data_IF_070267993007
#
_entry.id   IF_070267993007
#
_cell.length_a   1.000
_cell.length_b   1.000
_cell.length_c   1.000
_cell.angle_alpha   90.00
_cell.angle_beta   90.00
_cell.angle_gamma   90.00
#
_symmetry.space_group_name_H-M   'P 1'
#
loop_
_entity.id
_entity.type
_entity.pdbx_description
1 polymer ?
#
# COMPACT_ATOMS: atom_id res chain seq x y z
N UNK A 1 -5.35 -12.02 -8.56
CA UNK A 1 -5.24 -11.16 -9.55
C UNK A 1 -4.98 -9.42 -8.31
N UNK A 2 -5.46 -9.57 -7.82
CA UNK A 2 -5.65 -7.15 -7.40
C UNK A 2 -4.08 -7.77 -7.06
N UNK A 3 -2.99 -8.33 -6.54
CA UNK A 3 -1.63 -7.71 -6.33
C UNK A 3 -1.08 -7.27 -7.30
N UNK A 4 -1.20 -7.95 -8.63
CA UNK A 4 -0.53 -7.76 -9.92
C UNK A 4 -0.97 -6.01 -10.59
N UNK A 5 -2.08 -5.95 -9.64
CA UNK A 5 -3.12 -4.81 -10.20
C UNK A 5 -2.13 -3.38 -9.60
N UNK A 6 -2.32 -3.35 -8.35
CA UNK A 6 -1.64 -2.37 -7.35
C UNK A 6 -0.47 -2.27 -7.65
N UNK A 7 0.61 -3.39 -7.61
CA UNK A 7 2.12 -3.20 -7.97
C UNK A 7 2.24 -2.09 -9.37
N UNK A 8 1.63 -2.93 -10.69
CA UNK A 8 1.52 -1.96 -11.86
C UNK A 8 1.35 -0.51 -11.73
N UNK A 9 0.30 -0.73 -11.12
CA UNK A 9 0.06 1.08 -10.62
C UNK A 9 1.21 1.87 -9.81
N UNK A 10 1.73 0.98 -8.87
CA UNK A 10 2.77 1.64 -8.31
C UNK A 10 4.21 1.77 -9.11
N UNK A 11 4.33 1.14 -9.60
CA UNK A 11 5.73 0.78 -10.30
C UNK A 11 5.49 1.90 -11.82
N UNK A 12 4.03 2.42 -12.37
CA UNK A 12 3.85 3.38 -13.22
C UNK A 12 3.93 4.95 -12.28
N UNK A 13 3.61 4.57 -11.17
CA UNK A 13 3.33 6.08 -10.18
C UNK A 13 5.41 6.52 -9.89
N UNK A 14 5.95 5.37 -9.21
CA UNK A 14 7.24 5.71 -9.27
C UNK A 14 8.25 6.08 -10.47
N UNK A 15 7.75 5.90 -12.19
CA UNK A 15 8.10 6.62 -12.93
C UNK A 15 7.43 7.31 -13.45
N UNK A 16 6.44 7.96 -13.39
CA UNK A 16 5.66 9.00 -14.10
C UNK A 16 5.84 10.22 -13.28
N UNK A 17 5.35 10.16 -11.63
CA UNK A 17 5.15 10.38 -10.42
C UNK A 17 3.11 10.75 -10.32
N UNK A 18 2.69 10.76 -11.44
CA UNK A 18 1.29 10.61 -11.53
C UNK A 18 0.44 10.06 -9.92
N UNK A 19 0.32 10.85 -9.41
CA UNK A 19 -0.40 10.76 -7.94
C UNK A 19 -1.79 9.79 -8.34
N UNK A 20 -2.67 10.00 -9.16
CA UNK A 20 -3.58 9.23 -9.17
C UNK A 20 -3.49 7.33 -9.06
N UNK A 21 -2.35 7.50 -10.09
CA UNK A 21 -1.96 5.77 -9.97
C UNK A 21 -1.62 5.70 -8.62
N UNK A 22 -1.03 6.20 -7.36
CA UNK A 22 -0.42 5.98 -6.55
C UNK A 22 -1.80 5.72 -5.64
N UNK A 23 -2.46 6.75 -5.50
CA UNK A 23 -4.04 6.21 -5.08
C UNK A 23 -4.77 5.07 -5.14
N UNK A 24 -5.11 4.75 -6.46
CA UNK A 24 -5.38 3.72 -7.16
C UNK A 24 -4.96 2.78 -6.36
N UNK A 25 -3.64 2.59 -6.55
CA UNK A 25 -2.55 1.09 -6.08
C UNK A 25 -2.90 1.12 -4.23
N UNK A 26 -3.16 1.98 -3.66
CA UNK A 26 -3.34 2.09 -2.37
C UNK A 26 -4.93 1.91 -1.94
N UNK A 27 -5.51 1.91 -2.95
CA UNK A 27 -7.27 1.32 -3.03
C UNK A 27 -7.24 0.03 -2.85
N UNK A 28 -6.67 -0.88 -4.00
CA UNK A 28 -6.49 -1.80 -4.43
C UNK A 28 -5.27 -2.52 -3.30
N UNK A 29 -4.67 -2.52 -2.60
CA UNK A 29 -3.51 -2.74 -1.93
C UNK A 29 -4.86 -3.09 -0.45
N UNK A 30 -5.59 -2.17 0.08
CA UNK A 30 -6.60 -1.92 0.81
C UNK A 30 -7.56 -3.34 0.74
N UNK A 31 -8.09 -3.24 -0.19
CA UNK A 31 -8.43 -4.03 -0.78
C UNK A 31 -8.51 -5.51 -0.54
N UNK A 32 -7.09 -5.96 -0.91
CA UNK A 32 -6.33 -7.25 -0.83
C UNK A 32 -6.22 -7.60 0.80
N UNK A 33 -5.81 -6.46 1.24
CA UNK A 33 -5.85 -6.86 2.59
C UNK A 33 -7.40 -6.71 3.59
N UNK A 34 -8.56 -6.76 2.83
CA UNK A 34 -9.31 -6.45 3.87
C UNK A 34 -10.51 -8.32 3.10
N UNK A 35 -9.63 -8.37 2.28
CA UNK A 35 -10.16 -9.93 1.39
C UNK A 35 -9.17 -10.98 1.75
N UNK A 36 -8.62 -10.60 2.50
CA UNK A 36 -7.49 -11.59 3.14
C UNK A 36 -7.34 -11.98 4.23
N UNK A 37 -7.77 -13.23 4.79
CA UNK A 37 -8.00 -13.46 6.35
C UNK A 37 -6.42 -13.58 7.04
N UNK A 38 -6.56 -12.86 8.53
CA UNK A 38 -5.25 -12.68 9.16
C UNK A 38 -4.10 -13.60 9.16
N UNK A 39 -4.76 -15.34 9.15
CA UNK A 39 -3.78 -16.34 9.30
C UNK A 39 -3.26 -16.66 7.71
N UNK A 40 -3.50 -16.10 6.88
CA UNK A 40 -3.17 -16.45 5.29
C UNK A 40 -1.71 -15.77 4.89
N UNK A 41 -1.03 -16.40 4.76
CA UNK A 41 0.88 -16.01 4.63
C UNK A 41 0.91 -14.98 3.67
N UNK A 42 0.00 -14.56 2.38
CA UNK A 42 0.33 -13.75 1.89
C UNK A 42 -0.37 -12.27 2.47
N UNK A 43 -1.15 -12.49 3.51
CA UNK A 43 -1.90 -11.19 4.05
C UNK A 43 -0.38 -10.38 4.36
N UNK A 44 0.62 -10.52 5.10
CA UNK A 44 1.94 -10.14 5.45
C UNK A 44 2.44 -9.33 3.91
N UNK A 45 2.34 -10.04 2.66
CA UNK A 45 2.97 -9.49 1.69
C UNK A 45 1.90 -8.06 1.17
N UNK A 46 0.51 -7.97 1.40
CA UNK A 46 -0.67 -6.76 0.88
C UNK A 46 -0.19 -5.71 2.09
N UNK A 47 -0.20 -6.05 3.72
CA UNK A 47 0.27 -5.16 4.50
C UNK A 47 1.80 -4.31 4.02
N UNK A 48 2.74 -4.76 3.85
CA UNK A 48 4.21 -4.32 3.52
C UNK A 48 3.94 -3.64 2.28
N UNK A 49 3.02 -4.35 1.13
CA UNK A 49 2.84 -3.13 0.38
C UNK A 49 2.15 -2.07 0.14
N UNK A 50 0.93 -2.19 1.23
CA UNK A 50 0.13 -1.43 1.23
C UNK A 50 1.31 0.41 2.45
N UNK A 51 1.51 -0.33 3.46
CA UNK A 51 3.07 0.69 4.06
C UNK A 51 3.67 0.71 2.87
N UNK A 52 4.55 0.35 2.53
CA UNK A 52 5.20 1.26 1.35
C UNK A 52 4.52 2.47 0.36
N UNK A 53 3.28 2.13 -0.07
CA UNK A 53 2.67 3.19 -0.81
C UNK A 53 2.52 3.94 -0.17
N UNK A 54 1.89 4.17 1.02
CA UNK A 54 1.49 5.08 2.33
C UNK A 54 2.74 5.70 2.65
N UNK A 55 4.01 5.19 2.49
CA UNK A 55 5.21 5.93 3.11
C UNK A 55 5.74 6.65 1.96
N UNK A 56 5.61 6.55 0.64
CA UNK A 56 5.76 7.28 -0.28
C UNK A 56 5.19 8.43 -1.08
N UNK A 57 3.53 8.25 -0.40
CA UNK A 57 2.40 9.29 -0.12
C UNK A 57 3.13 10.20 0.42
N UNK A 58 3.44 10.23 1.77
CA UNK A 58 3.91 10.70 3.14
C UNK A 58 5.31 11.38 2.01
N UNK A 59 6.07 10.84 1.86
CA UNK A 59 7.69 11.98 1.21
C UNK A 59 6.87 12.68 0.53
N UNK A 60 6.06 12.47 -0.62
CA UNK A 60 5.36 13.29 -1.84
C UNK A 60 4.39 14.43 -1.09
N UNK A 61 3.78 13.99 -0.04
CA UNK A 61 2.91 15.15 0.03
C UNK A 61 3.17 15.55 1.58
N UNK A 62 3.52 15.24 2.84
CA UNK A 62 4.09 15.60 3.82
C UNK A 62 2.89 15.44 4.84
N UNK A 63 1.93 14.86 4.37
CA UNK A 63 0.41 14.10 5.35
C UNK A 63 1.21 13.63 6.03
N UNK A 64 1.20 13.71 7.38
CA UNK A 64 1.92 13.03 8.76
C UNK A 64 0.40 11.59 8.96
N UNK A 65 -0.78 12.24 8.59
CA UNK A 65 -1.87 11.22 8.32
C UNK A 65 -1.37 9.52 7.73
N UNK A 66 -0.84 10.09 6.39
CA UNK A 66 -0.16 8.66 5.71
C UNK A 66 0.54 7.98 5.96
N UNK A 67 2.00 8.65 6.88
CA UNK A 67 2.69 7.94 7.86
C UNK A 67 2.45 7.21 8.42
N UNK A 68 1.73 8.19 9.58
CA UNK A 68 0.79 7.43 10.86
C UNK A 68 0.21 6.22 10.42
N UNK A 69 -0.14 6.26 9.25
CA UNK A 69 -0.84 4.78 8.98
C UNK A 69 -0.04 3.37 8.53
N UNK A 70 0.87 4.22 7.29
CA UNK A 70 1.77 3.19 6.98
C UNK A 70 2.37 2.44 8.31
N UNK A 71 3.22 3.56 8.95
CA UNK A 71 3.52 2.29 10.71
C UNK A 71 2.26 1.47 11.40
N UNK A 72 1.59 1.83 11.12
CA UNK A 72 0.21 0.82 11.85
C UNK A 72 0.36 -0.29 10.81
N UNK A 73 0.40 0.23 9.39
CA UNK A 73 -0.27 -1.09 8.58
C UNK A 73 1.19 -2.24 9.14
N UNK A 74 2.40 -1.66 9.08
CA UNK A 74 3.98 -2.16 9.19
C UNK A 74 3.89 -2.84 10.30
N UNK A 75 3.01 -2.84 11.33
CA UNK A 75 3.12 -3.55 12.73
C UNK A 75 2.35 -4.61 12.25
N UNK A 76 1.31 -4.65 12.02
CA UNK A 76 0.21 -5.92 11.67
C UNK A 76 0.78 -6.37 10.34
N UNK A 77 1.95 -6.13 10.24
CA UNK A 77 2.54 -7.08 9.14
C UNK A 77 3.81 -7.89 9.74
N UNK A 78 4.25 -7.29 10.75
CA UNK A 78 4.94 -8.38 11.73
C UNK A 78 4.84 -8.97 13.47
N UNK A 79 2.99 -8.38 13.28
CA UNK A 79 2.50 -9.21 14.25
C UNK A 79 1.61 -10.51 14.24
#
# INVERSE_FOLDING_TARGET
MLNNFGNMLWSRYERTGEIADLKEAITVARQAVDQTPDDHPARAVWLNNLGNMLESRYERRGEMADLEEAITIARQAVD
#
